data_IF_920813059531
#
_entry.id   IF_920813059531
#
_cell.length_a   1.000
_cell.length_b   1.000
_cell.length_c   1.000
_cell.angle_alpha   90.00
_cell.angle_beta   90.00
_cell.angle_gamma   90.00
#
_symmetry.space_group_name_H-M   'P 1'
#
loop_
_entity.id
_entity.type
_entity.pdbx_description
1 polymer ?
#
# COMPACT_ATOMS: atom_id res chain seq x y z
N UNK A 1 8.04 -21.68 14.14
CA UNK A 1 7.10 -20.47 14.31
C UNK A 1 7.88 -19.63 14.48
N UNK A 2 8.37 -18.49 13.86
CA UNK A 2 9.56 -18.01 13.35
C UNK A 2 8.93 -16.18 14.35
N UNK A 3 9.14 -15.69 14.93
CA UNK A 3 8.49 -14.18 15.62
C UNK A 3 9.27 -13.62 15.12
N UNK A 4 8.62 -12.40 14.24
CA UNK A 4 9.85 -11.39 13.71
C UNK A 4 10.30 -10.17 14.68
N UNK A 5 11.53 -10.09 15.12
CA UNK A 5 12.35 -9.44 16.04
C UNK A 5 11.43 -7.68 15.84
N UNK A 6 11.71 -7.51 16.91
CA UNK A 6 10.68 -6.19 17.17
C UNK A 6 11.96 -5.11 16.67
N UNK A 7 10.91 -3.93 16.01
CA UNK A 7 11.95 -3.03 15.45
C UNK A 7 12.84 -2.40 16.56
N UNK A 8 14.15 -2.09 15.96
CA UNK A 8 14.55 -1.61 17.26
C UNK A 8 14.34 -0.20 17.44
N UNK A 9 14.22 0.67 18.62
CA UNK A 9 14.09 1.42 18.81
C UNK A 9 15.34 2.66 19.20
N UNK A 10 15.43 3.63 17.83
CA UNK A 10 15.99 4.24 17.74
C UNK A 10 16.26 5.39 19.06
N UNK A 11 17.51 5.19 19.71
CA UNK A 11 18.14 5.99 20.46
C UNK A 11 18.66 7.61 20.12
N UNK A 12 18.30 8.45 20.69
CA UNK A 12 17.95 10.01 20.86
C UNK A 12 19.51 10.55 20.16
N UNK A 13 20.11 9.31 20.39
CA UNK A 13 21.75 10.53 20.20
C UNK A 13 22.42 9.73 18.50
N UNK A 14 21.57 8.91 18.34
CA UNK A 14 21.69 8.40 16.44
C UNK A 14 21.79 9.33 15.91
N UNK A 15 23.09 9.52 14.62
CA UNK A 15 23.29 10.03 13.68
C UNK A 15 22.78 9.30 12.22
N UNK A 16 21.75 8.10 11.96
CA UNK A 16 21.48 7.27 11.50
C UNK A 16 19.61 7.72 11.35
N UNK A 17 19.41 8.41 10.45
CA UNK A 17 17.85 8.41 10.09
C UNK A 17 17.16 7.64 10.18
N UNK A 18 15.72 7.59 11.12
CA UNK A 18 14.50 6.39 11.13
C UNK A 18 14.13 6.58 9.68
N UNK A 19 13.76 4.83 9.68
CA UNK A 19 13.45 4.43 8.33
C UNK A 19 12.09 5.41 8.83
N UNK A 20 11.56 6.18 7.42
CA UNK A 20 10.17 6.50 7.28
C UNK A 20 9.43 5.85 6.82
N UNK A 21 8.41 6.07 7.55
CA UNK A 21 7.82 4.79 7.43
C UNK A 21 6.64 5.13 5.90
N UNK A 22 6.50 4.29 4.96
CA UNK A 22 5.97 5.37 3.72
C UNK A 22 4.86 5.76 3.76
N UNK A 23 3.74 6.89 4.07
CA UNK A 23 3.01 7.37 3.79
C UNK A 23 2.07 6.71 3.37
N UNK A 24 1.02 5.31 3.76
CA UNK A 24 0.17 4.94 3.29
C UNK A 24 0.20 5.85 1.84
N UNK A 25 0.13 4.97 0.84
CA UNK A 25 -0.41 5.64 -0.51
C UNK A 25 -1.74 5.95 -0.36
N UNK A 26 -2.59 7.02 -0.43
CA UNK A 26 -3.25 7.47 -0.33
C UNK A 26 -3.92 7.60 -2.06
N UNK A 27 -4.59 6.14 -2.09
CA UNK A 27 -5.47 6.13 -3.67
C UNK A 27 -6.87 7.00 -3.32
N UNK A 28 -6.82 7.95 -4.26
CA UNK A 28 -8.64 8.28 -4.97
C UNK A 28 -9.49 7.75 -6.08
N UNK A 29 -10.53 7.94 -5.69
CA UNK A 29 -11.12 7.23 -6.78
C UNK A 29 -11.54 8.01 -7.84
N UNK A 30 -11.43 6.81 -8.98
CA UNK A 30 -10.89 7.74 -10.20
C UNK A 30 -9.34 7.45 -10.86
N UNK A 31 -8.31 7.02 -9.92
CA UNK A 31 -6.87 7.24 -9.75
C UNK A 31 -6.95 6.06 -11.15
N UNK A 32 -5.64 6.10 -11.80
CA UNK A 32 -5.04 4.62 -12.58
C UNK A 32 -3.77 4.34 -11.47
N UNK A 33 -4.39 2.99 -11.61
CA UNK A 33 -3.00 1.96 -10.53
C UNK A 33 -2.47 0.21 -11.39
N UNK A 34 -1.80 0.54 -10.78
CA UNK A 34 -1.16 -0.64 -11.90
C UNK A 34 -0.82 -2.08 -10.69
N UNK A 35 -1.29 -3.03 -10.74
CA UNK A 35 -0.97 -4.58 -9.97
C UNK A 35 -0.32 -5.06 -10.72
N UNK A 36 1.00 -5.90 -9.64
CA UNK A 36 1.77 -6.83 -10.47
C UNK A 36 1.14 -8.15 -11.13
N UNK A 37 0.03 -8.78 -10.54
CA UNK A 37 -0.37 -9.68 -11.38
C UNK A 37 -1.89 -9.24 -11.94
N UNK A 38 -2.45 -8.43 -11.88
CA UNK A 38 -3.35 -8.21 -12.99
C UNK A 38 -3.31 -6.86 -13.73
N UNK A 39 -2.06 -6.67 -13.75
CA UNK A 39 -2.25 -5.17 -14.80
C UNK A 39 -2.46 -3.82 -14.50
N UNK A 40 -2.97 -3.39 -15.56
CA UNK A 40 -3.84 -1.76 -15.05
C UNK A 40 -5.09 -1.74 -14.26
N UNK A 41 -5.41 -0.85 -13.61
CA UNK A 41 -7.01 -0.66 -13.77
C UNK A 41 -7.15 0.50 -13.28
N UNK A 42 -8.10 0.93 -12.53
CA UNK A 42 -8.76 2.12 -12.10
C UNK A 42 -9.44 2.05 -10.41
N UNK A 43 -9.60 2.95 -9.56
CA UNK A 43 -9.89 3.03 -8.54
C UNK A 43 -11.60 3.34 -8.89
N UNK A 44 -12.39 2.27 -8.40
CA UNK A 44 -13.84 2.42 -7.78
C UNK A 44 -14.11 2.90 -7.01
N UNK A 45 -13.37 2.46 -5.66
CA UNK A 45 -14.21 2.83 -4.37
C UNK A 45 -12.84 2.66 -3.29
N UNK A 46 -12.53 3.61 -2.30
CA UNK A 46 -11.74 3.82 -2.00
C UNK A 46 -12.75 2.82 -0.20
N UNK A 47 -12.14 2.75 0.64
CA UNK A 47 -12.10 2.45 2.32
C UNK A 47 -10.34 2.86 2.54
N UNK A 48 -10.66 4.35 3.02
CA UNK A 48 -9.37 4.76 3.92
C UNK A 48 -9.08 3.91 4.65
N UNK A 49 -7.62 3.97 4.95
CA UNK A 49 -6.73 2.83 5.71
C UNK A 49 -7.02 1.85 5.68
N UNK A 50 -8.13 0.81 4.87
CA UNK A 50 -8.38 -0.57 4.94
C UNK A 50 -8.28 -1.45 3.38
N UNK A 51 -8.94 -0.82 2.39
CA UNK A 51 -8.85 -1.34 1.53
C UNK A 51 -8.86 -0.63 0.14
N UNK A 52 -8.49 -0.69 -1.34
CA UNK A 52 -9.11 0.08 -2.45
C UNK A 52 -9.67 -1.51 -3.27
N UNK A 53 -11.26 -0.78 -3.62
CA UNK A 53 -11.59 -1.53 -4.91
C UNK A 53 -11.17 -0.78 -6.13
N UNK A 54 -10.49 -1.67 -7.19
CA UNK A 54 -10.18 -1.36 -8.21
C UNK A 54 -10.87 -2.36 -9.35
N UNK A 55 -11.13 -1.54 -10.24
CA UNK A 55 -11.62 -2.29 -11.56
C UNK A 55 -10.94 -2.26 -12.55
N UNK A 56 -9.83 -3.75 -12.94
CA UNK A 56 -8.99 -3.90 -14.25
C UNK A 56 -10.03 -4.45 -15.13
N UNK A 57 -10.87 -3.86 -15.40
CA UNK A 57 -11.93 -3.56 -16.78
C UNK A 57 -12.54 -5.36 -16.99
N UNK A 58 -11.57 -6.29 -16.77
CA UNK A 58 -11.86 -7.87 -16.92
C UNK A 58 -12.42 -8.20 -15.14
N UNK A 59 -11.82 -7.51 -13.99
CA UNK A 59 -12.33 -8.18 -12.79
C UNK A 59 -12.51 -6.71 -12.14
N UNK A 60 -12.97 -6.85 -11.15
CA UNK A 60 -12.77 -5.65 -9.97
C UNK A 60 -12.44 -6.71 -8.79
N UNK A 61 -11.56 -6.30 -8.25
CA UNK A 61 -10.57 -6.56 -6.68
C UNK A 61 -10.99 -5.79 -5.82
N UNK A 62 -10.52 -6.43 -4.73
CA UNK A 62 -10.79 -5.34 -3.52
C UNK A 62 -9.31 -5.81 -2.71
N UNK A 63 -8.60 -4.72 -2.40
CA UNK A 63 -7.29 -5.00 -2.19
C UNK A 63 -7.21 -4.21 -1.22
N UNK A 64 -6.42 -5.19 -0.29
CA UNK A 64 -6.18 -4.71 1.24
C UNK A 64 -5.20 -3.91 1.49
N UNK A 65 -4.88 -3.21 2.91
CA UNK A 65 -3.82 -2.56 2.83
C UNK A 65 -3.09 -3.64 3.87
N UNK A 66 -1.76 -3.54 3.35
CA UNK A 66 -0.64 -2.47 2.84
C UNK A 66 -0.43 -2.57 1.61
N UNK A 67 -0.93 -2.66 0.90
CA UNK A 67 -0.71 -2.60 -0.85
C UNK A 67 0.26 -2.94 -1.45
N UNK A 68 0.73 -3.97 -1.05
CA UNK A 68 2.26 -4.15 -1.42
C UNK A 68 2.71 -4.20 -3.11
N UNK A 69 1.38 -4.73 -3.67
CA UNK A 69 1.30 -4.98 -4.81
C UNK A 69 0.50 -3.84 -6.27
N UNK A 70 0.55 -2.76 -5.08
CA UNK A 70 0.08 -1.52 -5.76
C UNK A 70 0.80 -0.36 -6.41
N UNK A 71 0.90 -0.27 -7.06
CA UNK A 71 1.77 1.32 -7.60
C UNK A 71 0.65 2.07 -8.18
N UNK A 72 0.63 3.23 -7.54
CA UNK A 72 0.16 4.75 -8.27
C UNK A 72 0.67 5.10 -9.75
N UNK A 73 0.25 5.75 -10.55
CA UNK A 73 0.63 6.09 -11.87
C UNK A 73 0.50 7.23 -11.59
#
# INVERSE_FOLDING_TARGET
MTKPAAPKRHLPTSPFKAPVIPAPKHFSVGDQVTHDMYGLGRVISIEDGIAVLVDFGSAQKRILSPYSKMTKL
#
